data_IF_163381586421
#
_entry.id   IF_163381586421
#
_cell.length_a   1.000
_cell.length_b   1.000
_cell.length_c   1.000
_cell.angle_alpha   90.00
_cell.angle_beta   90.00
_cell.angle_gamma   90.00
#
_symmetry.space_group_name_H-M   'P 1'
#
loop_
_entity.id
_entity.type
_entity.pdbx_description
1 polymer ?
#
# COMPACT_ATOMS: atom_id res chain seq x y z
N UNK A 1 -13.25 -1.19 -7.22
CA UNK A 1 -11.46 0.29 -6.77
C UNK A 1 -11.00 0.89 -7.88
N UNK A 2 -11.29 2.04 -7.24
CA UNK A 2 -10.62 3.48 -8.84
C UNK A 2 -9.59 3.92 -8.23
N UNK A 3 -8.40 3.60 -9.10
CA UNK A 3 -7.09 4.10 -8.78
C UNK A 3 -7.04 5.69 -9.56
N UNK A 4 -7.32 6.76 -8.18
CA UNK A 4 -7.10 8.14 -8.39
C UNK A 4 -6.17 8.55 -8.19
N UNK A 5 -5.11 8.46 -7.42
CA UNK A 5 -3.66 8.63 -6.92
C UNK A 5 -3.03 7.55 -6.16
N UNK A 6 -1.65 7.76 -6.46
CA UNK A 6 -0.61 6.86 -5.89
C UNK A 6 -0.74 6.29 -4.86
N UNK A 7 -1.38 7.03 -3.51
CA UNK A 7 -1.82 5.92 -2.97
C UNK A 7 -2.97 5.15 -2.42
N UNK A 8 -3.72 5.07 -3.29
CA UNK A 8 -4.88 4.14 -3.95
C UNK A 8 -4.32 2.91 -4.75
N UNK A 9 -3.28 3.09 -4.90
CA UNK A 9 -2.07 2.07 -5.97
C UNK A 9 -1.73 0.97 -4.67
N UNK A 10 -0.96 2.26 -3.97
CA UNK A 10 0.35 1.80 -2.93
C UNK A 10 -0.17 0.80 -1.72
N UNK A 11 -1.08 1.05 -1.42
CA UNK A 11 -1.49 0.71 0.31
C UNK A 11 -1.92 -0.78 -0.57
N UNK A 12 -3.18 -0.86 -1.28
CA UNK A 12 -3.70 -2.68 -1.75
C UNK A 12 -2.68 -2.90 -2.26
N UNK A 13 -1.72 -2.73 -3.18
CA UNK A 13 -0.20 -2.93 -3.33
C UNK A 13 0.39 -3.91 -2.59
N UNK A 14 0.56 -3.10 -1.22
CA UNK A 14 1.73 -3.60 0.05
C UNK A 14 1.17 -4.72 0.31
N UNK A 15 -0.30 -4.67 0.57
CA UNK A 15 -0.97 -5.65 1.42
C UNK A 15 -1.30 -7.06 0.59
N UNK A 16 -1.30 -6.98 -1.00
CA UNK A 16 -1.17 -8.01 -1.56
C UNK A 16 0.26 -8.78 -1.45
N UNK A 17 1.53 -8.10 -1.89
CA UNK A 17 2.77 -7.80 -1.48
C UNK A 17 2.80 -9.26 -0.21
N UNK A 18 2.41 -8.30 0.40
CA UNK A 18 2.63 -8.82 2.17
C UNK A 18 1.70 -10.19 2.45
N UNK A 19 0.81 -10.40 1.65
CA UNK A 19 -0.18 -11.33 2.31
C UNK A 19 0.03 -13.01 1.25
N UNK A 20 1.10 -12.19 -0.11
CA UNK A 20 1.49 -12.91 -1.32
C UNK A 20 3.30 -13.63 -0.33
N UNK A 21 3.61 -12.99 0.56
CA UNK A 21 4.90 -13.56 1.26
C UNK A 21 4.41 -14.35 2.52
N UNK A 22 3.41 -14.08 3.21
CA UNK A 22 2.93 -15.39 3.85
C UNK A 22 2.22 -16.32 3.58
N UNK A 23 1.96 -16.36 2.25
CA UNK A 23 1.29 -17.49 2.03
C UNK A 23 1.90 -18.47 1.43
N UNK A 24 3.31 -18.28 0.63
CA UNK A 24 4.00 -18.58 0.00
C UNK A 24 5.97 -18.32 0.55
N UNK A 25 6.09 -17.90 1.22
CA UNK A 25 7.39 -17.60 1.95
C UNK A 25 8.50 -17.02 0.71
N UNK A 26 8.46 -16.42 0.02
CA UNK A 26 8.98 -16.10 -1.06
C UNK A 26 8.21 -14.37 -1.18
N UNK A 27 9.51 -13.47 -1.88
CA UNK A 27 8.93 -12.45 -2.77
C UNK A 27 8.04 -12.52 -4.29
N UNK A 28 7.74 -11.94 -4.22
CA UNK A 28 6.24 -12.25 -5.96
C UNK A 28 7.63 -12.31 -6.77
N UNK A 29 7.68 -12.97 -8.13
CA UNK A 29 8.23 -12.66 -8.86
C UNK A 29 7.59 -11.75 -10.13
N UNK A 30 8.53 -11.64 -11.62
CA UNK A 30 8.03 -10.88 -12.50
C UNK A 30 6.28 -10.99 -12.64
N UNK A 31 5.91 -12.57 -13.26
CA UNK A 31 4.30 -13.23 -13.10
C UNK A 31 3.42 -12.88 -12.09
N UNK A 32 3.65 -13.21 -10.74
CA UNK A 32 3.16 -12.85 -9.53
C UNK A 32 2.90 -11.45 -9.47
N UNK A 33 3.84 -10.53 -9.77
CA UNK A 33 3.64 -9.32 -9.26
C UNK A 33 2.58 -8.56 -10.67
N UNK A 34 2.88 -8.97 -11.84
CA UNK A 34 2.46 -8.61 -12.76
C UNK A 34 0.65 -9.16 -12.71
N UNK A 35 0.49 -10.22 -12.59
CA UNK A 35 -0.79 -10.73 -12.07
C UNK A 35 -1.67 -9.88 -10.74
N UNK A 36 -1.13 -9.24 -9.78
CA UNK A 36 -1.48 -8.53 -8.80
C UNK A 36 -1.76 -7.38 -9.39
N UNK A 37 -0.59 -6.63 -10.23
CA UNK A 37 -0.97 -5.59 -10.43
C UNK A 37 -2.49 -5.11 -11.57
N UNK A 38 -2.79 -6.15 -12.35
CA UNK A 38 -3.93 -6.20 -13.18
C UNK A 38 -5.11 -6.84 -12.03
N UNK A 39 -4.94 -7.14 -11.55
CA UNK A 39 -6.05 -7.30 -10.05
C UNK A 39 -6.53 -6.36 -9.83
N UNK A 40 -5.32 -5.12 -9.25
CA UNK A 40 -5.35 -3.96 -9.24
C UNK A 40 -6.21 -2.93 -10.00
N UNK A 41 -6.45 -3.48 -11.43
CA UNK A 41 -7.07 -2.69 -12.10
C UNK A 41 -5.99 -1.97 -13.14
N UNK A 42 -5.12 -2.11 -12.90
CA UNK A 42 -3.94 -1.62 -14.20
C UNK A 42 -3.63 -2.32 -15.51
N UNK A 43 -3.43 -1.47 -16.58
CA UNK A 43 -3.62 -2.32 -17.77
C UNK A 43 -2.04 -2.34 -18.13
N UNK A 44 -1.30 -3.42 -18.37
CA UNK A 44 -0.15 -3.81 -18.65
C UNK A 44 0.14 -2.80 -20.10
N UNK A 45 1.07 -1.94 -20.31
CA UNK A 45 1.10 -0.87 -21.53
C UNK A 45 2.75 -1.45 -21.69
N UNK A 46 3.68 -1.82 -21.35
CA UNK A 46 4.87 -2.13 -22.02
C UNK A 46 5.55 -3.01 -21.11
N UNK A 47 6.80 -4.18 -21.51
CA UNK A 47 7.39 -4.84 -21.01
C UNK A 47 8.48 -4.86 -21.67
N UNK A 48 9.68 -4.05 -21.59
CA UNK A 48 11.04 -4.02 -21.63
C UNK A 48 12.11 -4.26 -20.64
N UNK A 49 13.52 -4.99 -21.13
CA UNK A 49 14.54 -5.35 -20.52
C UNK A 49 14.60 -4.73 -18.69
N UNK A 50 13.48 -6.10 -18.30
CA UNK A 50 13.17 -6.03 -17.00
C UNK A 50 12.30 -4.71 -16.14
N UNK A 51 11.80 -4.00 -16.85
CA UNK A 51 11.32 -2.97 -16.97
C UNK A 51 9.90 -3.44 -17.17
N UNK A 52 8.61 -3.11 -16.13
CA UNK A 52 6.79 -3.53 -17.06
C UNK A 52 6.15 -2.28 -16.42
N UNK A 53 5.55 -1.55 -17.26
CA UNK A 53 4.74 -0.30 -17.39
C UNK A 53 3.17 -0.55 -17.43
N UNK A 54 2.84 0.00 -16.35
CA UNK A 54 1.31 -0.45 -16.23
C UNK A 54 0.04 1.15 -15.75
N UNK A 55 -0.46 0.74 -16.37
CA UNK A 55 -1.39 1.65 -16.24
C UNK A 55 -2.75 1.96 -15.84
N UNK A 56 -3.45 2.76 -14.95
CA UNK A 56 -4.63 3.04 -15.37
C UNK A 56 -4.79 4.57 -15.46
N UNK A 57 -6.32 5.19 -16.03
CA UNK A 57 -6.68 6.52 -16.35
C UNK A 57 -5.93 7.55 -15.16
N UNK A 58 -5.75 6.91 -14.17
CA UNK A 58 -5.11 8.31 -13.36
C UNK A 58 -3.66 7.85 -12.69
N UNK A 59 -3.51 7.11 -12.65
CA UNK A 59 -2.59 6.20 -11.74
C UNK A 59 -1.24 5.03 -13.01
N UNK A 60 0.11 5.76 -13.16
CA UNK A 60 1.34 4.70 -13.83
C UNK A 60 2.02 4.11 -12.61
N UNK A 61 2.50 3.01 -13.38
CA UNK A 61 3.09 1.77 -12.39
C UNK A 61 4.18 1.51 -12.90
N UNK A 62 5.27 1.95 -12.65
CA UNK A 62 6.50 1.08 -12.93
C UNK A 62 7.21 0.04 -12.21
N UNK A 63 7.31 -1.11 -12.84
CA UNK A 63 7.81 -2.00 -11.80
C UNK A 63 9.19 -2.54 -12.05
N UNK A 64 9.96 -3.33 -11.46
CA UNK A 64 11.06 -3.49 -11.10
C UNK A 64 11.53 -4.77 -10.89
N UNK A 65 10.73 -5.72 -10.57
CA UNK A 65 11.35 -7.04 -10.75
C UNK A 65 12.43 -7.58 -10.41
N UNK A 66 13.42 -7.29 -9.28
CA UNK A 66 14.66 -7.69 -8.94
C UNK A 66 14.59 -9.11 -8.31
N UNK A 67 15.68 -10.26 -8.43
CA UNK A 67 15.39 -11.70 -7.93
C UNK A 67 15.26 -11.28 -5.94
N UNK A 68 16.23 -10.67 -5.75
CA UNK A 68 15.84 -10.25 -3.85
C UNK A 68 15.20 -8.89 -3.91
N UNK A 69 14.64 -8.36 -4.58
CA UNK A 69 13.65 -7.00 -4.34
C UNK A 69 12.70 -7.05 -5.54
N UNK A 70 11.44 -6.74 -5.12
CA UNK A 70 10.57 -5.59 -6.08
C UNK A 70 10.23 -4.43 -5.69
N UNK A 71 10.00 -3.84 -6.57
CA UNK A 71 9.98 -2.19 -6.92
C UNK A 71 8.90 -1.79 -7.15
N UNK A 72 8.31 -0.87 -7.34
CA UNK A 72 6.78 -0.35 -8.04
C UNK A 72 6.60 1.22 -7.70
N UNK A 73 7.25 1.59 -8.20
CA UNK A 73 7.16 3.26 -8.24
C UNK A 73 5.51 3.64 -9.02
N UNK A 74 4.69 4.15 -8.68
CA UNK A 74 3.45 4.52 -8.35
C UNK A 74 3.14 6.45 -8.66
N UNK A 75 2.87 6.51 -10.03
CA UNK A 75 3.10 8.05 -10.17
C UNK A 75 1.78 8.62 -10.67
N UNK A 76 1.38 9.48 -10.42
CA UNK A 76 0.00 10.29 -11.02
C UNK A 76 0.50 10.71 -12.76
N UNK A 77 -0.80 9.92 -13.63
CA UNK A 77 -0.86 10.33 -14.38
C UNK A 77 -0.91 11.95 -15.48
N UNK A 78 -0.84 12.16 -14.08
CA UNK A 78 0.01 14.13 -14.69
C UNK A 78 1.16 14.09 -14.87
N UNK A 79 2.27 13.36 -14.23
CA UNK A 79 3.52 13.46 -14.24
C UNK A 79 3.72 13.71 -13.00
N UNK A 80 2.79 14.38 -12.24
CA UNK A 80 2.67 15.09 -11.06
C UNK A 80 3.78 14.03 -10.02
N UNK A 81 4.93 14.53 -9.55
CA UNK A 81 5.72 13.74 -8.26
C UNK A 81 5.90 13.81 -7.22
N UNK A 82 5.33 15.14 -6.55
CA UNK A 82 4.80 15.55 -5.70
C UNK A 82 3.86 14.26 -4.36
N UNK A 83 3.10 13.25 -5.12
CA UNK A 83 2.17 12.25 -5.05
C UNK A 83 2.76 11.22 -4.92
N UNK A 84 4.16 10.94 -5.34
CA UNK A 84 4.52 9.74 -6.46
C UNK A 84 5.09 8.85 -5.10
N UNK A 85 4.54 7.73 -4.98
CA UNK A 85 4.94 6.60 -4.39
C UNK A 85 5.98 5.48 -4.71
N UNK A 86 6.37 4.76 -3.97
CA UNK A 86 7.44 3.47 -4.33
C UNK A 86 7.02 2.70 -2.96
N UNK A 87 6.41 1.39 -3.36
CA UNK A 87 6.41 0.13 -2.87
C UNK A 87 7.26 -0.72 -2.67
N UNK A 88 8.55 -1.12 -1.69
CA UNK A 88 9.08 -1.77 -2.12
C UNK A 88 9.07 -3.06 -1.10
N UNK A 89 9.46 -4.39 -1.61
CA UNK A 89 9.42 -5.41 -0.86
C UNK A 89 10.41 -6.48 -1.07
N UNK A 90 11.32 -6.44 -0.04
CA UNK A 90 12.95 -7.41 0.21
C UNK A 90 13.48 -8.10 1.20
N UNK A 91 14.10 -9.33 1.28
CA UNK A 91 14.23 -9.91 2.61
C UNK A 91 15.62 -9.34 2.96
N UNK A 92 15.49 -8.55 4.46
CA UNK A 92 16.28 -8.33 5.27
C UNK A 92 16.68 -9.49 6.08
N UNK A 93 18.44 -9.49 5.88
CA UNK A 93 18.66 -10.71 6.10
C UNK A 93 19.51 -10.57 7.45
N UNK A 94 19.54 -9.50 8.22
CA UNK A 94 20.50 -8.78 9.49
C UNK A 94 18.74 -9.18 9.95
N UNK A 95 17.08 -8.70 10.19
CA UNK A 95 16.12 -8.73 10.89
C UNK A 95 15.26 -10.42 10.68
N UNK A 96 16.08 -11.13 9.44
CA UNK A 96 15.52 -12.59 9.38
C UNK A 96 13.87 -11.86 9.37
N UNK A 97 13.81 -10.97 7.89
CA UNK A 97 12.45 -10.94 8.04
C UNK A 97 11.88 -10.51 6.36
N UNK A 98 11.33 -10.89 6.13
CA UNK A 98 10.61 -10.23 4.15
C UNK A 98 10.04 -9.07 4.89
N UNK A 99 10.78 -7.78 4.34
CA UNK A 99 9.88 -6.33 4.42
C UNK A 99 9.21 -5.61 3.57
N UNK A 100 7.97 -5.34 3.63
CA UNK A 100 7.15 -4.11 2.61
C UNK A 100 7.05 -2.89 3.17
N UNK A 101 7.39 -1.86 2.39
CA UNK A 101 7.30 -0.43 2.82
C UNK A 101 6.54 -0.10 1.90
N UNK A 102 6.11 1.40 1.88
CA UNK A 102 5.37 2.24 1.25
C UNK A 102 6.01 3.14 1.53
N UNK A 103 7.36 4.03 0.59
CA UNK A 103 7.90 5.33 0.57
C UNK A 103 7.53 6.66 -0.47
N UNK A 104 7.98 7.93 -0.10
CA UNK A 104 8.10 8.98 -1.10
C UNK A 104 8.76 8.74 -1.97
N UNK A 105 8.28 8.54 -3.24
CA UNK A 105 9.55 8.44 -4.79
C UNK A 105 10.86 9.82 -4.27
N UNK A 106 10.54 10.74 -3.87
CA UNK A 106 10.69 12.53 -3.85
C UNK A 106 11.05 12.53 -2.56
N UNK A 107 12.23 12.56 -2.14
CA UNK A 107 13.25 13.21 -0.75
C UNK A 107 12.84 14.77 -0.90
N UNK A 108 13.17 15.29 -1.24
CA UNK A 108 13.20 16.79 -1.34
C UNK A 108 12.26 17.68 -1.12
N UNK A 109 11.22 17.16 -0.95
CA UNK A 109 9.80 18.21 -0.55
C UNK A 109 8.81 17.59 0.44
N UNK A 110 9.30 16.48 1.06
CA UNK A 110 8.21 15.57 2.62
C UNK A 110 8.87 16.34 3.83
N UNK A 111 7.62 17.14 3.65
CA UNK A 111 8.18 17.85 6.03
C UNK A 111 6.87 17.41 6.35
N UNK A 112 6.12 16.36 5.24
CA UNK A 112 4.96 15.41 6.44
C UNK A 112 4.84 14.18 5.95
N UNK A 113 5.23 13.13 7.06
CA UNK A 113 5.00 11.93 7.43
C UNK A 113 3.91 11.42 6.75
N UNK A 114 4.26 10.70 5.44
CA UNK A 114 3.38 9.59 5.11
C UNK A 114 3.57 8.20 6.35
N UNK A 115 3.19 8.56 7.10
CA UNK A 115 3.28 7.70 8.91
C UNK A 115 2.68 6.21 7.86
N UNK A 116 2.86 5.47 7.41
CA UNK A 116 2.40 4.00 7.15
C UNK A 116 3.51 3.13 7.23
N UNK A 117 3.06 2.49 8.56
CA UNK A 117 4.04 1.24 8.63
C UNK A 117 4.28 0.28 7.93
N UNK A 118 5.53 -0.08 8.03
CA UNK A 118 6.33 -0.90 7.10
C UNK A 118 5.40 -2.59 7.56
N UNK A 119 5.39 -3.31 6.26
CA UNK A 119 4.80 -4.82 6.70
C UNK A 119 6.25 -5.73 7.19
N UNK A 120 6.28 -6.44 7.87
CA UNK A 120 7.60 -7.21 8.47
C UNK A 120 7.26 -8.63 8.45
N UNK A 121 7.62 -9.52 8.23
CA UNK A 121 7.02 -10.43 7.83
C UNK A 121 8.20 -11.74 8.54
N UNK A 122 8.23 -12.52 9.63
CA UNK A 122 9.43 -13.14 9.96
C UNK A 122 10.11 -14.58 8.95
N UNK A 123 10.75 -14.21 8.42
CA UNK A 123 11.20 -15.59 7.72
C UNK A 123 11.08 -16.93 7.99
N UNK A 124 11.08 -17.17 9.09
CA UNK A 124 10.78 -18.74 9.55
C UNK A 124 9.06 -18.89 9.81
N UNK A 125 8.87 -18.37 10.40
CA UNK A 125 7.07 -18.42 10.94
C UNK A 125 6.29 -18.04 10.13
N UNK A 126 6.85 -16.89 9.00
CA UNK A 126 5.78 -16.19 8.23
C UNK A 126 4.79 -15.54 8.81
N UNK A 127 5.35 -15.12 9.98
CA UNK A 127 4.21 -14.61 10.52
C UNK A 127 4.26 -13.34 10.75
N UNK A 128 3.43 -11.71 11.28
CA UNK A 128 3.56 -10.50 10.96
C UNK A 128 4.21 -10.46 12.12
N UNK A 129 5.13 -9.12 12.40
CA UNK A 129 5.69 -8.75 12.98
C UNK A 129 5.31 -7.29 13.27
N UNK A 130 4.54 -6.67 12.63
CA UNK A 130 4.25 -5.29 12.75
C UNK A 130 2.71 -5.55 11.69
N UNK A 131 1.79 -4.55 12.41
CA UNK A 131 0.23 -4.27 12.20
C UNK A 131 0.40 -3.20 11.61
N UNK A 132 0.77 -2.69 10.07
CA UNK A 132 0.09 -1.78 9.57
C UNK A 132 -1.33 -1.69 8.95
N UNK A 133 -2.47 -0.67 8.61
CA UNK A 133 -3.39 -0.37 8.60
C UNK A 133 -3.37 -0.64 7.24
N UNK A 134 -3.98 -1.85 6.25
CA UNK A 134 -4.09 -1.34 4.91
C UNK A 134 -5.16 -2.00 4.81
N UNK A 135 -5.78 -1.77 3.39
CA UNK A 135 -6.44 -2.32 3.07
C UNK A 135 -6.78 -1.52 1.53
N UNK A 136 -8.43 -1.28 0.49
CA UNK A 136 -8.00 -0.85 -0.42
C UNK A 136 -9.43 0.18 -0.19
N UNK A 137 -8.89 1.18 -1.87
CA UNK A 137 -9.95 2.44 -1.24
C UNK A 137 -11.49 2.49 -2.44
N UNK A 138 -12.37 2.62 -1.92
CA UNK A 138 -13.75 2.56 -2.35
C UNK A 138 -14.16 4.21 -2.27
N UNK A 139 -15.15 4.74 -3.25
CA UNK A 139 -15.73 6.28 -3.26
C UNK A 139 -17.15 5.96 -2.94
N UNK A 140 -17.49 6.26 -2.37
CA UNK A 140 -19.15 6.49 -1.73
C UNK A 140 -19.58 8.52 -1.94
N UNK A 141 -20.77 8.43 -1.39
CA UNK A 141 -21.13 9.92 -1.40
C UNK A 141 -20.60 11.06 -0.43
N UNK A 142 -19.96 10.26 0.05
CA UNK A 142 -19.90 10.64 1.44
C UNK A 142 -17.64 11.21 0.87
N UNK A 143 -16.97 10.45 0.70
CA UNK A 143 -15.95 10.54 0.07
C UNK A 143 -15.25 8.79 0.04
N UNK A 144 -13.79 9.45 -0.57
CA UNK A 144 -12.97 8.05 -0.48
C UNK A 144 -12.42 7.40 0.69
N UNK A 145 -12.94 6.06 1.10
CA UNK A 145 -12.22 5.68 2.27
C UNK A 145 -11.33 4.48 1.82
N UNK A 146 -10.26 4.13 3.10
CA UNK A 146 -9.94 3.16 3.10
C UNK A 146 -10.21 1.94 3.26
N UNK A 147 -10.71 0.84 3.20
CA UNK A 147 -12.07 -0.06 3.40
C UNK A 147 -10.69 -1.35 4.24
N UNK A 148 -11.19 -1.22 5.41
CA UNK A 148 -10.70 -2.17 6.43
C UNK A 148 -11.43 -3.34 6.90
N UNK A 149 -10.75 -4.71 7.01
CA UNK A 149 -11.97 -5.91 7.76
C UNK A 149 -11.78 -5.33 9.57
N UNK A 150 -12.92 -5.73 9.79
CA UNK A 150 -13.03 -5.81 11.54
C UNK A 150 -11.92 -6.58 12.26
N UNK A 151 -11.00 -7.49 11.66
CA UNK A 151 -9.85 -7.89 12.51
C UNK A 151 -8.51 -6.63 12.13
N UNK A 152 -8.45 -6.29 11.21
CA UNK A 152 -7.53 -5.17 10.95
C UNK A 152 -7.43 -3.88 11.76
N UNK A 153 -8.69 -3.54 11.85
CA UNK A 153 -9.76 -2.53 13.23
C UNK A 153 -9.62 -2.74 14.29
N UNK A 154 -9.84 -3.70 14.58
CA UNK A 154 -8.92 -4.60 16.13
C UNK A 154 -7.72 -4.53 16.69
N UNK A 155 -6.95 -4.84 15.72
CA UNK A 155 -5.66 -4.96 16.38
C UNK A 155 -5.22 -3.62 16.06
N UNK A 156 -5.67 -2.49 15.33
CA UNK A 156 -5.07 -1.21 15.04
C UNK A 156 -5.31 -0.19 16.57
N UNK A 157 -6.43 -1.07 17.05
CA UNK A 157 -7.56 -0.07 18.60
C UNK A 157 -6.77 -1.27 19.19
N UNK A 158 -6.13 -2.00 19.54
CA UNK A 158 -5.33 -2.45 20.65
C UNK A 158 -4.20 -2.18 20.25
N UNK A 159 -3.37 -2.10 19.40
CA UNK A 159 -1.70 -1.58 19.34
C UNK A 159 -1.35 -0.33 19.10
N UNK A 160 -2.30 0.36 18.68
CA UNK A 160 -2.29 2.07 17.99
C UNK A 160 -3.28 3.08 18.62
N UNK A 161 -3.37 4.14 17.64
CA UNK A 161 -4.05 4.73 18.42
C UNK A 161 -5.28 4.82 17.04
N UNK A 162 -6.57 4.45 17.15
CA UNK A 162 -7.59 4.66 16.03
C UNK A 162 -7.67 6.05 15.49
N UNK A 163 -7.39 7.34 16.67
CA UNK A 163 -7.57 8.15 16.20
C UNK A 163 -6.24 8.85 15.37
N UNK A 164 -5.24 8.26 14.90
CA UNK A 164 -4.10 8.44 13.90
C UNK A 164 -5.16 7.76 12.79
N UNK A 165 -4.75 9.11 11.35
CA UNK A 165 -5.30 8.62 9.94
C UNK A 165 -3.73 7.59 9.50
N UNK A 166 -3.99 6.74 9.02
CA UNK A 166 -3.39 5.61 8.61
C UNK A 166 -2.35 6.07 7.27
N UNK A 167 -2.86 7.20 6.88
CA UNK A 167 -2.84 7.29 5.35
C UNK A 167 -1.73 8.18 5.85
N UNK A 168 -1.89 9.38 6.01
CA UNK A 168 -1.09 10.36 6.63
C UNK A 168 -0.64 10.68 7.90
N UNK A 169 -0.83 9.99 9.25
CA UNK A 169 -0.10 10.21 10.62
C UNK A 169 -1.38 11.19 11.19
N UNK A 170 -2.18 11.89 10.45
CA UNK A 170 -3.51 13.39 10.87
C UNK A 170 -4.34 12.72 11.68
N UNK A 171 -4.88 13.60 12.31
CA UNK A 171 -6.35 13.45 12.98
C UNK A 171 -7.63 12.80 12.41
N UNK A 172 -8.13 11.30 13.12
CA UNK A 172 -9.48 11.19 12.11
C UNK A 172 -10.55 11.07 13.93
N UNK A 173 -11.86 11.34 12.93
CA UNK A 173 -13.03 11.80 13.59
C UNK A 173 -13.69 10.57 13.37
N UNK A 174 -14.49 9.46 14.80
CA UNK A 174 -15.01 8.38 14.28
C UNK A 174 -16.75 8.69 14.42
N UNK A 175 -17.56 8.71 13.24
CA UNK A 175 -18.98 8.56 12.89
C UNK A 175 -19.41 7.01 12.92
N UNK A 176 -19.75 6.09 13.80
CA UNK A 176 -20.38 4.73 13.62
C UNK A 176 -18.56 3.89 13.26
N UNK A 177 -18.97 3.21 11.89
CA UNK A 177 -18.43 2.37 11.39
C UNK A 177 -17.11 3.11 10.47
N UNK A 178 -16.99 4.64 10.56
CA UNK A 178 -16.51 5.48 9.48
C UNK A 178 -15.76 6.38 10.51
N UNK A 179 -14.17 6.60 10.04
CA UNK A 179 -13.66 7.78 10.30
C UNK A 179 -13.23 9.05 9.39
N UNK A 180 -13.13 9.99 9.58
CA UNK A 180 -12.93 10.73 8.62
C UNK A 180 -10.92 11.82 8.70
N UNK A 181 -10.25 11.80 8.44
CA UNK A 181 -9.23 12.87 7.87
C UNK A 181 -9.58 14.08 7.09
N UNK A 182 -9.12 15.13 8.60
CA UNK A 182 -9.81 16.51 7.90
C UNK A 182 -8.51 16.98 7.25
N UNK A 183 -7.19 16.23 7.69
CA UNK A 183 -5.91 16.60 7.03
C UNK A 183 -5.54 16.00 5.58
N UNK A 184 -5.92 14.80 5.02
CA UNK A 184 -5.28 14.19 3.51
C UNK A 184 -6.83 14.33 2.72
N UNK A 185 -8.20 14.42 3.39
CA UNK A 185 -9.56 14.24 2.90
C UNK A 185 -9.88 12.89 2.60
N UNK A 186 -9.16 11.55 2.65
CA UNK A 186 -9.38 10.16 3.14
C UNK A 186 -10.08 9.85 4.59
N UNK A 187 -11.45 8.93 4.28
CA UNK A 187 -11.84 8.45 5.30
C UNK A 187 -11.04 6.76 5.37
N UNK A 188 -11.51 6.37 6.38
CA UNK A 188 -11.30 4.97 6.95
C UNK A 188 -12.97 4.38 7.32
N UNK A 189 -13.06 3.29 6.74
CA UNK A 189 -14.36 1.96 6.65
C UNK A 189 -14.40 0.76 7.81
N UNK A 190 -14.64 0.48 8.22
CA UNK A 190 -14.47 -0.80 8.69
C UNK A 190 -15.41 -2.11 8.35
N UNK A 191 -15.24 -2.68 7.70
CA UNK A 191 -16.69 -3.90 6.69
C UNK A 191 -16.59 -5.09 8.17
N UNK A 192 -17.68 -5.32 8.18
CA UNK A 192 -17.75 -6.60 8.80
C UNK A 192 -17.45 -7.75 7.52
N UNK A 193 -16.31 -8.56 7.95
CA UNK A 193 -16.03 -9.77 7.17
C UNK A 193 -16.79 -10.98 7.23
#
# INVERSE_FOLDING_TARGET
>A
MRLYEPVTLAMPLAKEVGEFIRRKGKLPGGDELREMLKGLGLEESCLDRGLALYRSRFVIALAFPREETVIVDAISSSGELSDALEVIAYHDRKLRAFVVEILPTNDLEYEGNIGIEPIIIDEKTLEPKSNPVLGHFEEDEEGLFLVIDHWTYERWNEEGDSSICPVCGGELTWKGEKAYCRDCGYGVRVVKG
#
